data_IF_845197828994
#
_entry.id   IF_845197828994
#
_cell.length_a   1.000
_cell.length_b   1.000
_cell.length_c   1.000
_cell.angle_alpha   90.00
_cell.angle_beta   90.00
_cell.angle_gamma   90.00
#
_symmetry.space_group_name_H-M   'P 1'
#
loop_
_entity.id
_entity.type
_entity.pdbx_description
1 polymer ?
#
# COMPACT_ATOMS: atom_id res chain seq x y z
N UNK A 1 -69.39 0.42 -2.67
CA UNK A 1 -67.42 -0.41 -3.21
C UNK A 1 -66.38 1.00 -3.63
N UNK A 2 -66.32 1.85 -2.63
CA UNK A 2 -65.73 2.90 -2.52
C UNK A 2 -64.95 3.67 -0.99
N UNK A 3 -65.24 2.95 -0.08
CA UNK A 3 -64.66 2.96 1.21
C UNK A 3 -63.58 2.14 2.00
N UNK A 4 -63.26 0.78 1.52
CA UNK A 4 -62.25 -0.18 1.98
C UNK A 4 -60.84 0.41 0.93
N UNK A 5 -60.97 0.85 -0.18
CA UNK A 5 -59.49 0.81 -0.92
C UNK A 5 -58.85 2.33 -0.62
N UNK A 6 -59.16 3.16 0.51
CA UNK A 6 -58.48 4.86 0.68
C UNK A 6 -57.70 3.91 1.75
N UNK A 7 -58.20 3.54 2.66
CA UNK A 7 -57.60 2.89 3.68
C UNK A 7 -56.29 1.75 3.74
N UNK A 8 -56.56 0.99 2.67
CA UNK A 8 -55.61 0.23 1.87
C UNK A 8 -54.48 0.54 1.24
N UNK A 9 -54.42 1.83 0.52
CA UNK A 9 -53.47 2.79 0.16
C UNK A 9 -52.74 3.67 1.59
N UNK A 10 -53.63 3.77 2.35
CA UNK A 10 -52.92 4.96 3.42
C UNK A 10 -52.04 4.00 4.22
N UNK A 11 -52.37 2.83 4.55
CA UNK A 11 -51.86 2.10 4.95
C UNK A 11 -50.10 1.28 4.26
N UNK A 12 -50.33 0.94 2.71
CA UNK A 12 -49.11 0.46 2.27
C UNK A 12 -48.20 2.17 2.05
N UNK A 13 -49.13 3.50 1.97
CA UNK A 13 -48.06 4.51 2.36
C UNK A 13 -47.52 4.87 3.58
N UNK A 14 -47.87 3.92 4.35
CA UNK A 14 -47.54 4.43 5.77
C UNK A 14 -46.33 3.32 6.20
N UNK A 15 -46.39 2.02 5.38
CA UNK A 15 -45.25 1.12 5.76
C UNK A 15 -43.64 1.44 4.88
N UNK A 16 -44.21 2.29 3.74
CA UNK A 16 -42.86 2.50 2.90
C UNK A 16 -42.41 3.76 3.64
N UNK A 17 -42.75 5.00 4.50
CA UNK A 17 -42.22 6.18 5.39
C UNK A 17 -41.07 5.81 6.44
N UNK A 18 -40.84 4.36 6.71
CA UNK A 18 -40.56 3.91 7.69
C UNK A 18 -39.14 3.36 7.88
N UNK A 19 -39.31 2.97 5.55
CA UNK A 19 -37.94 2.09 5.42
C UNK A 19 -36.88 3.01 4.76
N UNK A 20 -36.95 4.41 5.19
CA UNK A 20 -35.43 5.37 5.04
C UNK A 20 -34.34 4.19 5.23
N UNK A 21 -33.24 4.16 4.43
CA UNK A 21 -32.20 3.43 4.78
C UNK A 21 -31.80 4.36 5.90
N UNK A 22 -31.87 3.87 7.38
CA UNK A 22 -30.73 4.38 8.05
C UNK A 22 -28.56 4.70 7.13
N UNK A 23 -29.11 5.51 7.16
CA UNK A 23 -27.70 5.46 6.24
C UNK A 23 -26.38 5.52 7.55
N UNK A 24 -26.36 4.17 7.86
CA UNK A 24 -25.09 3.84 9.01
C UNK A 24 -24.07 4.48 8.62
N UNK A 25 -23.78 5.68 8.21
CA UNK A 25 -22.86 6.39 7.90
C UNK A 25 -21.26 5.80 9.02
N UNK A 26 -20.62 4.93 8.48
CA UNK A 26 -19.57 4.18 9.55
C UNK A 26 -19.00 5.52 10.12
N UNK A 27 -19.76 5.60 10.92
CA UNK A 27 -18.31 7.14 12.32
C UNK A 27 -17.25 6.29 11.83
N UNK A 28 -16.41 6.67 11.53
CA UNK A 28 -15.15 6.14 11.90
C UNK A 28 -14.10 7.07 12.50
N UNK A 29 -13.36 7.01 13.62
CA UNK A 29 -12.79 7.96 14.52
C UNK A 29 -11.30 8.08 13.82
N UNK A 30 -10.42 8.85 14.20
CA UNK A 30 -8.98 9.55 13.52
C UNK A 30 -8.40 8.21 14.45
N UNK A 31 -7.75 7.70 13.84
CA UNK A 31 -6.45 6.53 14.11
C UNK A 31 -5.76 7.71 15.11
N UNK A 32 -5.01 6.44 15.21
CA UNK A 32 -3.25 6.89 16.32
C UNK A 32 -2.53 7.62 15.20
N UNK A 33 -1.35 8.25 15.66
CA UNK A 33 -0.46 9.22 14.58
C UNK A 33 0.47 8.04 14.23
N UNK A 34 1.24 8.11 13.07
CA UNK A 34 2.29 7.68 12.61
C UNK A 34 3.81 7.69 13.39
N UNK A 35 3.50 8.60 14.11
CA UNK A 35 4.96 9.47 14.57
C UNK A 35 5.77 8.66 15.88
N UNK A 36 3.95 8.42 16.56
CA UNK A 36 4.27 7.18 18.17
C UNK A 36 3.54 5.84 17.96
N UNK A 37 3.36 5.64 16.62
CA UNK A 37 3.16 4.10 16.32
C UNK A 37 4.57 3.13 16.09
N UNK A 38 4.30 1.96 16.52
CA UNK A 38 5.90 1.00 16.34
C UNK A 38 5.55 1.37 14.58
N UNK A 39 7.25 0.83 14.69
CA UNK A 39 7.15 0.30 13.00
C UNK A 39 7.45 -1.47 13.22
N UNK A 40 7.20 -1.83 12.30
CA UNK A 40 7.25 -3.51 11.86
C UNK A 40 8.16 -4.19 11.51
N UNK A 41 9.49 -4.11 12.48
CA UNK A 41 10.76 -4.72 12.85
C UNK A 41 10.29 -6.51 12.22
N UNK A 42 9.29 -6.81 12.18
CA UNK A 42 9.23 -8.00 12.32
C UNK A 42 8.65 -8.62 11.12
N UNK A 43 8.80 -7.98 9.77
CA UNK A 43 8.85 -8.05 8.12
C UNK A 43 10.98 -8.79 8.11
N UNK A 44 11.41 -8.48 8.76
CA UNK A 44 12.99 -8.49 8.20
C UNK A 44 13.32 -9.96 8.43
N UNK A 45 12.22 -10.64 8.55
CA UNK A 45 12.19 -12.40 9.11
C UNK A 45 12.22 -12.77 7.62
N UNK A 46 11.69 -12.44 6.60
CA UNK A 46 11.73 -12.65 5.14
C UNK A 46 12.81 -12.41 4.68
N UNK A 47 13.63 -11.89 5.35
CA UNK A 47 14.85 -12.22 4.72
C UNK A 47 15.62 -13.51 5.03
N UNK A 48 15.55 -14.17 6.15
CA UNK A 48 15.78 -15.74 6.55
C UNK A 48 14.38 -16.72 6.63
N UNK A 49 13.49 -16.10 5.54
CA UNK A 49 12.28 -17.15 5.71
C UNK A 49 12.94 -18.11 4.24
N UNK A 50 12.68 -19.76 4.35
CA UNK A 50 12.39 -20.75 3.34
C UNK A 50 11.46 -20.25 2.13
N UNK A 51 11.27 -20.73 0.80
CA UNK A 51 10.04 -21.63 0.40
C UNK A 51 9.13 -22.10 1.73
N UNK A 52 7.70 -22.06 1.15
CA UNK A 52 6.52 -22.27 2.09
C UNK A 52 6.59 -21.74 3.56
N UNK A 53 7.51 -21.04 4.22
CA UNK A 53 7.38 -20.66 5.37
C UNK A 53 6.66 -18.98 5.22
N UNK A 54 5.47 -19.03 6.24
CA UNK A 54 4.30 -18.34 6.62
C UNK A 54 5.01 -17.13 6.91
N UNK A 55 4.68 -15.93 6.33
CA UNK A 55 4.88 -14.76 6.96
C UNK A 55 3.28 -14.05 7.50
N UNK A 56 3.29 -14.59 8.71
CA UNK A 56 1.96 -14.83 9.80
C UNK A 56 1.30 -12.87 10.09
N UNK A 57 0.30 -12.67 10.22
CA UNK A 57 -0.42 -11.36 9.72
C UNK A 57 -1.30 -10.78 8.78
N UNK A 58 -1.81 -10.18 9.54
CA UNK A 58 -3.00 -9.35 7.97
C UNK A 58 -2.84 -7.94 7.77
N UNK A 59 -2.44 -8.08 6.39
CA UNK A 59 -1.67 -7.09 4.99
C UNK A 59 -3.01 -6.04 4.72
N UNK A 60 -3.08 -5.03 5.38
CA UNK A 60 -3.95 -4.19 4.32
C UNK A 60 -3.55 -3.10 3.83
N UNK A 61 -4.31 -3.46 2.45
CA UNK A 61 -3.67 -2.30 1.31
C UNK A 61 -4.98 -1.64 1.38
N UNK A 62 -4.75 -0.12 1.55
CA UNK A 62 -5.80 0.92 1.07
C UNK A 62 -5.37 2.32 -0.12
N UNK A 63 -6.39 1.82 -1.12
CA UNK A 63 -6.08 2.96 -1.97
C UNK A 63 -6.14 4.62 -1.19
N UNK A 64 -5.41 5.87 -1.77
CA UNK A 64 -5.66 6.77 -1.06
C UNK A 64 -7.47 7.16 -1.57
N UNK A 65 -7.85 7.09 -2.57
CA UNK A 65 -9.29 7.51 -2.83
C UNK A 65 -10.30 6.30 -2.27
N UNK A 66 -9.61 5.28 -1.85
CA UNK A 66 -10.62 4.25 -1.40
C UNK A 66 -10.84 4.63 0.02
N UNK A 67 -11.30 3.83 1.11
CA UNK A 67 -11.79 4.06 2.25
C UNK A 67 -10.87 4.76 3.21
N UNK A 68 -9.90 4.96 2.80
CA UNK A 68 -8.87 5.88 3.48
C UNK A 68 -9.37 7.63 3.34
N UNK A 69 -9.92 7.69 3.21
CA UNK A 69 -11.35 8.60 3.49
C UNK A 69 -11.38 8.73 5.15
N UNK A 70 -11.10 8.21 5.87
CA UNK A 70 -11.67 7.32 7.31
C UNK A 70 -10.60 7.11 8.48
N UNK A 71 -9.37 7.69 8.37
CA UNK A 71 -8.03 7.98 9.03
C UNK A 71 -7.43 6.61 9.74
N UNK A 72 -7.39 5.28 8.61
CA UNK A 72 -6.71 4.48 8.81
C UNK A 72 -5.01 4.21 7.97
N UNK A 73 -4.68 5.72 8.14
CA UNK A 73 -2.84 6.11 7.48
C UNK A 73 -2.12 5.21 8.35
N UNK A 74 -1.98 4.74 9.04
CA UNK A 74 -1.48 4.02 10.38
C UNK A 74 -1.03 2.61 9.83
N UNK A 75 -2.40 2.06 9.06
CA UNK A 75 -2.13 0.57 8.82
C UNK A 75 -1.07 0.51 7.60
N UNK A 76 -0.39 1.79 6.82
CA UNK A 76 0.45 1.47 5.94
C UNK A 76 2.07 1.22 6.91
N UNK A 77 2.08 1.29 8.20
CA UNK A 77 2.98 1.22 9.21
C UNK A 77 3.39 -0.54 8.83
N UNK A 78 1.99 -1.31 8.56
CA UNK A 78 2.26 -2.65 8.73
C UNK A 78 2.91 -3.31 7.44
N UNK A 79 2.68 -2.74 6.67
CA UNK A 79 3.19 -2.69 4.91
C UNK A 79 4.77 -2.27 4.77
N UNK A 80 5.71 -1.73 5.51
CA UNK A 80 7.13 -1.20 5.81
C UNK A 80 7.75 -1.47 6.87
N UNK A 81 9.22 -1.97 7.04
CA UNK A 81 9.92 -2.45 8.02
C UNK A 81 10.15 -1.12 9.02
N UNK A 82 9.48 0.22 8.51
CA UNK A 82 10.36 1.74 9.16
C UNK A 82 9.27 2.45 8.30
N UNK A 83 9.35 3.79 8.57
CA UNK A 83 8.90 4.88 7.73
C UNK A 83 10.33 6.32 8.12
N UNK A 84 9.94 7.21 7.34
CA UNK A 84 10.60 8.41 7.71
C UNK A 84 9.54 9.38 8.53
N UNK A 85 10.51 9.70 10.17
CA UNK A 85 9.70 10.81 10.64
C UNK A 85 10.05 11.73 11.16
N UNK A 86 9.39 12.75 11.29
CA UNK A 86 10.19 14.15 11.73
C UNK A 86 11.25 14.07 12.58
N UNK A 87 12.27 14.88 13.17
CA UNK A 87 13.36 14.80 13.92
C UNK A 87 13.42 16.09 14.55
N UNK A 88 13.48 16.65 15.65
CA UNK A 88 14.39 17.60 16.33
C UNK A 88 13.31 18.72 16.28
N UNK A 89 13.25 19.41 15.94
CA UNK A 89 12.82 20.96 15.95
C UNK A 89 11.37 21.02 15.55
N UNK A 90 11.04 20.07 14.09
CA UNK A 90 9.77 19.87 13.21
C UNK A 90 9.43 18.54 13.49
N UNK A 91 9.93 18.00 14.48
CA UNK A 91 8.75 16.72 15.50
C UNK A 91 8.53 17.67 16.79
N UNK A 92 8.50 18.31 17.24
CA UNK A 92 8.17 19.31 18.31
C UNK A 92 7.08 20.66 18.04
N UNK A 93 7.56 21.10 16.79
CA UNK A 93 6.47 22.11 16.20
C UNK A 93 5.28 20.98 15.30
N UNK A 94 5.72 19.95 15.13
CA UNK A 94 4.20 18.93 14.68
C UNK A 94 3.52 18.50 16.04
N UNK A 95 4.06 18.13 16.88
CA UNK A 95 3.46 17.66 17.77
C UNK A 95 2.61 18.95 18.67
N UNK A 96 2.84 19.87 19.06
CA UNK A 96 2.02 21.46 18.86
C UNK A 96 1.29 21.15 18.36
N UNK A 97 1.17 21.31 16.80
CA UNK A 97 -0.22 21.24 16.15
C UNK A 97 -0.98 20.70 16.01
N UNK A 98 -0.81 19.06 16.56
CA UNK A 98 -2.36 18.50 17.34
C UNK A 98 -3.16 19.19 17.50
N UNK A 99 -4.44 19.08 16.95
CA UNK A 99 -5.52 19.36 17.21
C UNK A 99 -6.20 18.95 18.66
N UNK A 100 -6.74 20.47 19.12
CA UNK A 100 -7.37 20.21 20.72
C UNK A 100 -9.02 19.95 20.36
N UNK A 101 -9.39 19.32 20.72
CA UNK A 101 -10.89 18.70 20.95
C UNK A 101 -11.80 18.23 19.71
N UNK A 102 -12.96 18.51 19.92
CA UNK A 102 -13.82 17.24 18.78
C UNK A 102 -13.76 17.47 17.56
N UNK A 103 -12.93 18.65 16.50
CA UNK A 103 -12.92 18.30 15.36
C UNK A 103 -12.26 17.49 14.65
N UNK A 104 -12.97 16.32 14.16
CA UNK A 104 -12.57 15.17 13.99
C UNK A 104 -12.03 15.40 11.98
N UNK A 105 -12.22 16.78 11.43
CA UNK A 105 -11.53 16.72 9.95
C UNK A 105 -10.63 17.33 10.15
N UNK A 106 -10.45 18.32 11.57
CA UNK A 106 -8.35 18.75 11.67
C UNK A 106 -8.08 17.31 12.29
N UNK A 107 -8.27 16.91 13.19
CA UNK A 107 -7.54 15.73 13.30
C UNK A 107 -6.75 14.57 12.84
N UNK A 108 -8.01 14.06 11.73
CA UNK A 108 -7.98 13.56 10.33
C UNK A 108 -7.02 13.57 9.30
N UNK A 109 -7.09 15.17 9.15
CA UNK A 109 -5.70 15.57 8.68
C UNK A 109 -4.35 15.58 9.18
N UNK A 110 -4.37 16.11 10.34
CA UNK A 110 -3.18 15.71 11.18
C UNK A 110 -2.64 14.78 11.19
N UNK A 111 -3.45 13.55 11.36
CA UNK A 111 -3.43 12.42 11.39
C UNK A 111 -2.29 11.75 10.27
N UNK A 112 -3.44 11.91 9.17
CA UNK A 112 -2.41 11.72 7.55
C UNK A 112 -1.08 12.33 7.25
N UNK A 113 -1.15 13.55 7.75
CA UNK A 113 0.35 14.04 7.56
C UNK A 113 1.20 13.52 8.71
N UNK A 114 0.75 13.44 9.69
CA UNK A 114 1.99 11.98 10.32
C UNK A 114 2.13 11.38 10.22
N UNK A 115 1.62 10.65 9.08
CA UNK A 115 1.63 9.37 8.03
C UNK A 115 2.44 9.78 6.77
N UNK A 116 2.56 10.63 6.73
CA UNK A 116 3.56 11.12 5.36
C UNK A 116 4.40 10.63 5.29
N UNK A 117 5.17 10.14 3.88
CA UNK A 117 5.81 8.51 3.78
C UNK A 117 6.33 7.46 4.10
N UNK A 118 5.35 7.12 4.30
CA UNK A 118 4.72 5.21 4.85
C UNK A 118 4.80 5.23 3.80
N UNK A 119 4.34 3.06 3.50
CA UNK A 119 4.48 2.79 2.55
C UNK A 119 3.11 2.87 1.32
N UNK A 120 2.25 3.09 2.15
CA UNK A 120 0.88 3.96 0.98
C UNK A 120 1.49 4.67 -0.06
N UNK A 121 2.50 6.13 0.57
CA UNK A 121 2.97 6.80 -0.30
C UNK A 121 3.74 6.08 -1.25
N UNK A 122 3.85 4.88 -1.54
CA UNK A 122 4.79 4.24 -2.16
C UNK A 122 4.15 3.22 -3.21
N UNK A 123 3.20 3.45 -3.06
CA UNK A 123 1.82 3.00 -3.75
C UNK A 123 1.05 3.41 -4.86
N UNK A 124 0.28 2.17 -5.31
CA UNK A 124 -0.84 3.43 -6.31
C UNK A 124 -0.51 4.19 -7.30
N UNK A 125 0.76 3.87 -8.10
CA UNK A 125 0.97 5.24 -9.20
C UNK A 125 0.98 7.09 -8.45
N UNK A 126 0.84 7.23 -7.39
CA UNK A 126 1.38 8.49 -6.50
C UNK A 126 2.48 9.12 -6.79
N UNK A 127 2.85 9.38 -8.14
CA UNK A 127 4.18 9.52 -8.19
C UNK A 127 4.04 10.81 -7.91
N UNK A 128 3.54 11.79 -6.92
CA UNK A 128 4.06 13.58 -6.26
C UNK A 128 3.84 12.57 -4.72
N UNK A 129 3.88 11.23 -4.59
CA UNK A 129 3.74 10.70 -2.79
C UNK A 129 5.24 9.96 -3.16
N UNK A 130 5.66 9.72 -2.28
CA UNK A 130 7.06 8.40 -1.77
C UNK A 130 6.76 7.97 -0.59
N UNK A 131 7.14 6.45 -0.99
CA UNK A 131 7.41 6.16 1.13
C UNK A 131 9.32 6.05 0.85
N UNK A 132 9.49 6.80 1.93
CA UNK A 132 11.03 6.86 2.23
C UNK A 132 11.75 6.61 3.92
N UNK A 133 12.65 5.97 4.13
CA UNK A 133 13.19 5.86 5.48
C UNK A 133 14.62 6.37 5.53
N UNK A 134 14.87 6.71 6.82
CA UNK A 134 15.99 7.04 7.18
C UNK A 134 16.79 6.01 8.05
N UNK A 135 16.05 4.92 8.37
CA UNK A 135 17.12 3.67 8.76
C UNK A 135 18.09 3.00 8.34
N UNK A 136 19.05 2.84 8.68
CA UNK A 136 19.98 2.17 7.92
C UNK A 136 20.37 2.59 6.64
N UNK A 137 20.07 3.95 6.25
CA UNK A 137 20.08 4.88 5.23
C UNK A 137 19.27 3.92 3.67
N UNK A 138 18.19 2.89 4.39
CA UNK A 138 17.48 2.15 3.58
C UNK A 138 18.05 0.62 3.21
N UNK A 139 18.92 0.32 3.40
CA UNK A 139 19.96 -0.99 3.82
C UNK A 139 18.72 -1.53 4.72
N UNK A 140 18.32 -3.20 3.52
CA UNK A 140 17.71 -3.99 4.73
C UNK A 140 16.55 -3.67 5.04
N UNK A 141 15.91 -2.49 4.65
CA UNK A 141 14.13 -2.45 4.61
C UNK A 141 13.75 -2.61 3.64
N UNK A 142 12.41 -3.05 4.18
CA UNK A 142 11.19 -3.88 3.44
C UNK A 142 9.87 -3.12 3.23
N UNK A 143 9.73 -3.28 2.24
CA UNK A 143 8.20 -3.01 1.33
C UNK A 143 7.90 -3.41 1.00
N UNK A 144 6.26 -3.90 1.68
CA UNK A 144 4.96 -4.67 0.93
C UNK A 144 4.33 -3.93 -0.04
N UNK A 145 3.77 -4.83 -1.21
CA UNK A 145 3.05 -4.14 -2.14
C UNK A 145 2.63 -5.56 -2.32
N UNK A 146 1.80 -5.68 -3.34
CA UNK A 146 1.06 -6.42 -4.46
C UNK A 146 0.41 -6.41 -5.78
N UNK A 147 0.57 -7.11 -6.85
CA UNK A 147 0.68 -7.47 -7.63
C UNK A 147 -0.53 -8.36 -8.33
N UNK A 148 -0.95 -8.18 -9.32
CA UNK A 148 -2.18 -9.13 -10.71
C UNK A 148 -0.43 -9.97 -11.31
N UNK A 149 -1.03 -11.04 -10.83
CA UNK A 149 -0.54 -11.86 -12.19
C UNK A 149 -1.35 -12.92 -13.23
N UNK A 150 -2.88 -12.16 -13.10
CA UNK A 150 -3.89 -12.61 -13.77
C UNK A 150 -4.72 -11.98 -14.12
N UNK A 151 -5.00 -11.19 -15.37
CA UNK A 151 -6.62 -10.73 -14.87
C UNK A 151 -7.56 -11.39 -16.21
N UNK A 152 -8.30 -10.16 -16.65
CA UNK A 152 -9.14 -10.94 -18.07
C UNK A 152 -8.31 -10.65 -19.29
N UNK A 153 -7.25 -10.23 -19.37
CA UNK A 153 -6.53 -9.86 -20.81
C UNK A 153 -5.32 -10.75 -20.89
N UNK A 154 -5.15 -11.31 -19.09
CA UNK A 154 -4.41 -13.17 -19.51
C UNK A 154 -3.38 -12.86 -18.19
N UNK A 155 -2.27 -13.46 -18.46
CA UNK A 155 -0.98 -13.49 -17.64
C UNK A 155 0.07 -12.26 -17.83
N UNK A 156 -0.21 -12.06 -16.53
CA UNK A 156 1.19 -10.75 -16.59
C UNK A 156 1.99 -10.98 -15.43
N UNK A 157 3.26 -11.59 -16.41
CA UNK A 157 4.27 -12.05 -15.37
C UNK A 157 5.99 -10.78 -15.38
N UNK A 158 5.35 -10.04 -15.15
CA UNK A 158 6.02 -8.27 -14.47
C UNK A 158 5.63 -7.88 -13.86
N UNK A 159 6.58 -6.90 -13.14
CA UNK A 159 5.75 -5.81 -12.09
C UNK A 159 6.77 -4.71 -12.47
N UNK A 160 6.21 -3.22 -12.62
CA UNK A 160 6.82 -1.81 -12.39
C UNK A 160 7.70 -1.78 -11.15
N UNK A 161 8.47 -0.88 -10.37
CA UNK A 161 9.23 -0.81 -9.61
C UNK A 161 9.88 1.03 -9.98
N UNK A 162 9.18 2.28 -9.39
CA UNK A 162 9.82 3.43 -9.24
C UNK A 162 10.62 4.09 -8.19
N UNK A 163 12.18 3.67 -8.75
CA UNK A 163 12.97 4.37 -7.27
C UNK A 163 13.16 5.19 -7.64
N UNK A 164 12.93 5.70 -5.86
CA UNK A 164 13.57 7.10 -5.53
C UNK A 164 12.19 8.09 -5.56
N UNK A 165 12.73 8.92 -4.75
CA UNK A 165 12.04 10.21 -5.04
C UNK A 165 11.75 10.77 -6.47
N UNK A 166 10.45 10.46 -6.83
CA UNK A 166 10.55 10.68 -8.49
C UNK A 166 9.42 12.23 -8.78
N UNK A 167 8.96 13.26 -7.80
CA UNK A 167 8.29 14.73 -8.45
C UNK A 167 9.52 15.26 -9.26
N UNK A 168 10.51 15.16 -9.27
CA UNK A 168 11.44 16.06 -10.59
C UNK A 168 12.47 14.82 -10.47
N UNK A 169 13.09 15.65 -11.68
CA UNK A 169 14.60 14.77 -11.84
C UNK A 169 15.76 15.28 -11.11
N UNK A 170 15.35 16.81 -10.20
CA UNK A 170 16.55 16.89 -9.34
C UNK A 170 16.11 16.01 -8.19
N UNK A 171 14.82 15.99 -7.47
CA UNK A 171 14.39 14.70 -6.36
C UNK A 171 15.24 13.82 -6.51
N UNK A 172 14.95 12.99 -7.61
CA UNK A 172 15.22 11.39 -7.74
C UNK A 172 17.12 11.46 -8.03
N UNK A 173 17.79 12.28 -7.65
CA UNK A 173 19.48 13.01 -8.16
C UNK A 173 19.58 13.10 -6.15
N UNK A 174 18.44 14.22 -5.42
CA UNK A 174 19.04 14.38 -4.16
C UNK A 174 18.92 13.52 -3.46
N UNK A 175 17.97 12.55 -2.84
CA UNK A 175 17.96 11.38 -2.24
C UNK A 175 18.49 10.13 -2.84
N UNK A 176 18.73 9.32 -1.50
CA UNK A 176 19.43 7.81 -1.72
C UNK A 176 18.12 7.46 -2.26
N UNK A 177 18.18 6.00 -3.20
CA UNK A 177 17.47 4.87 -4.07
C UNK A 177 18.10 3.69 -4.04
N UNK A 178 17.15 3.05 -4.16
CA UNK A 178 17.37 1.29 -4.21
C UNK A 178 18.59 1.25 -5.29
N UNK A 179 19.36 0.32 -4.66
CA UNK A 179 20.02 -0.28 -6.12
C UNK A 179 19.85 -1.51 -6.63
N UNK A 180 20.37 -2.21 -5.51
CA UNK A 180 20.27 -3.79 -5.19
C UNK A 180 19.17 -3.98 -4.24
N UNK A 181 17.83 -5.20 -4.74
CA UNK A 181 16.96 -5.20 -4.12
C UNK A 181 16.32 -6.58 -4.26
N UNK A 182 16.19 -7.26 -3.30
CA UNK A 182 15.69 -8.90 -3.19
C UNK A 182 14.39 -8.50 -3.49
N UNK A 183 13.54 -9.16 -4.17
CA UNK A 183 11.89 -9.49 -4.17
C UNK A 183 11.66 -10.19 -3.60
N UNK A 184 10.60 -10.50 -2.62
CA UNK A 184 9.95 -11.80 -2.41
C UNK A 184 8.35 -11.90 -2.84
N UNK A 185 8.25 -13.03 -3.25
CA UNK A 185 6.92 -13.19 -4.22
C UNK A 185 6.28 -14.25 -2.77
N UNK A 186 4.64 -13.26 -2.65
CA UNK A 186 4.20 -14.44 -1.33
C UNK A 186 2.98 -14.48 -1.70
N UNK A 187 2.64 -16.03 -1.62
CA UNK A 187 1.44 -16.30 -1.94
C UNK A 187 0.41 -16.37 -0.51
N UNK A 188 -0.58 -15.42 -0.99
CA UNK A 188 -1.53 -15.46 0.15
C UNK A 188 -2.53 -16.99 0.41
N UNK A 189 -2.51 -17.19 1.69
CA UNK A 189 -3.60 -18.22 2.00
C UNK A 189 -5.29 -17.92 1.65
N UNK A 190 -5.45 -16.27 1.32
CA UNK A 190 -7.01 -15.92 1.18
C UNK A 190 -6.13 -14.70 1.29
N UNK A 191 -7.42 -13.81 0.24
CA UNK A 191 -7.23 -12.23 -0.38
C UNK A 191 -8.38 -11.81 -0.62
N UNK A 192 -8.91 -10.78 -0.61
CA UNK A 192 -10.09 -10.25 -1.03
C UNK A 192 -10.21 -8.59 -0.10
N UNK A 193 -11.61 -7.90 -0.76
CA UNK A 193 -12.04 -6.88 -0.87
C UNK A 193 -13.07 -6.98 0.67
N UNK A 194 -12.73 -6.05 1.94
CA UNK A 194 -14.01 -5.89 2.71
C UNK A 194 -14.45 -4.49 2.89
N UNK A 195 -15.55 -3.74 3.54
CA UNK A 195 -15.72 -2.85 3.95
C UNK A 195 -14.81 -1.77 4.27
N UNK A 196 -13.90 -2.52 4.96
CA UNK A 196 -12.41 -1.66 5.56
C UNK A 196 -11.62 -1.97 4.69
N UNK A 197 -11.14 -2.36 3.93
CA UNK A 197 -10.05 -2.77 3.38
C UNK A 197 -9.96 -2.55 1.77
N UNK A 198 -9.50 -1.94 1.07
CA UNK A 198 -9.75 -2.13 -0.71
C UNK A 198 -9.25 -3.75 -0.81
N UNK A 199 -7.55 -4.00 -0.16
CA UNK A 199 -7.15 -5.43 -0.21
C UNK A 199 -6.18 -5.65 0.58
N UNK A 200 -6.98 -6.95 1.15
CA UNK A 200 -6.86 -7.26 2.41
C UNK A 200 -5.73 -8.77 2.01
N UNK A 201 -4.80 -9.53 2.92
CA UNK A 201 -3.87 -10.74 2.49
C UNK A 201 -3.59 -10.78 3.85
N UNK A 202 -3.69 -12.15 4.04
CA UNK A 202 -3.72 -13.30 5.37
C UNK A 202 -3.09 -14.38 5.38
N UNK A 203 -1.62 -14.01 5.99
CA UNK A 203 -0.83 -15.20 6.05
C UNK A 203 0.10 -16.06 4.51
N UNK A 204 0.45 -14.91 3.87
CA UNK A 204 0.78 -15.43 2.97
C UNK A 204 2.00 -15.84 3.05
N UNK A 205 2.33 -17.12 2.25
CA UNK A 205 3.46 -18.15 2.56
C UNK A 205 4.42 -17.47 1.04
N UNK A 206 6.02 -17.62 1.42
CA UNK A 206 7.04 -17.27 0.79
C UNK A 206 7.18 -18.16 -0.51
N UNK A 207 7.11 -17.76 -1.55
CA UNK A 207 6.73 -18.68 -3.18
C UNK A 207 8.61 -19.09 -3.35
N UNK A 208 9.27 -17.80 -3.68
CA UNK A 208 10.72 -17.63 -4.45
C UNK A 208 11.18 -16.09 -3.72
N UNK A 209 12.32 -16.12 -4.10
CA UNK A 209 13.05 -14.96 -3.79
C UNK A 209 13.71 -14.33 -5.43
N UNK A 210 13.67 -12.98 -5.70
CA UNK A 210 14.19 -12.83 -7.03
C UNK A 210 14.89 -11.78 -7.08
N UNK A 211 17.02 -11.77 -7.03
CA UNK A 211 17.83 -10.88 -6.88
C UNK A 211 17.45 -9.77 -8.22
N UNK A 212 17.24 -8.32 -7.86
CA UNK A 212 17.10 -7.28 -8.85
C UNK A 212 18.56 -6.45 -8.79
N UNK A 213 19.37 -5.41 -9.78
CA UNK A 213 19.86 -4.51 -10.06
C UNK A 213 19.24 -3.54 -10.34
N UNK A 214 18.30 -2.79 -9.91
CA UNK A 214 17.40 -1.39 -10.65
C UNK A 214 18.92 -0.50 -11.17
N UNK A 215 18.59 0.06 -12.30
CA UNK A 215 19.48 1.20 -13.39
C UNK A 215 19.22 2.08 -12.27
N UNK A 216 20.21 3.35 -12.36
CA UNK A 216 19.95 4.39 -12.06
C UNK A 216 20.07 5.43 -12.70
N UNK A 217 18.35 5.44 -13.09
CA UNK A 217 17.45 6.48 -14.01
C UNK A 217 16.09 6.46 -13.71
N UNK A 218 15.63 7.74 -14.04
CA UNK A 218 14.41 8.00 -13.97
C UNK A 218 13.52 7.00 -14.59
N UNK A 219 12.10 6.99 -13.65
CA UNK A 219 11.03 6.36 -14.45
C UNK A 219 11.05 5.47 -13.68
N UNK A 220 9.64 4.31 -13.93
CA UNK A 220 9.24 2.67 -13.73
C UNK A 220 10.81 1.77 -14.55
N UNK A 221 10.69 0.75 -13.93
CA UNK A 221 11.50 -0.08 -13.97
C UNK A 221 11.19 -1.75 -14.29
N UNK A 222 10.51 -1.61 -15.45
CA UNK A 222 10.11 -3.23 -15.68
C UNK A 222 10.63 -4.47 -15.35
N UNK A 223 10.17 -5.45 -14.49
CA UNK A 223 10.62 -6.54 -13.62
C UNK A 223 10.17 -7.68 -14.31
N UNK A 224 10.46 -8.68 -14.59
CA UNK A 224 10.22 -10.05 -15.23
C UNK A 224 10.39 -10.55 -14.36
N UNK A 225 9.26 -11.57 -13.46
CA UNK A 225 9.01 -12.38 -12.56
C UNK A 225 9.72 -13.84 -13.19
N UNK A 226 10.83 -13.89 -12.38
CA UNK A 226 11.54 -15.47 -12.82
C UNK A 226 10.62 -16.61 -12.55
N UNK A 227 10.55 -17.43 -13.20
CA UNK A 227 10.17 -18.63 -13.04
C UNK A 227 8.36 -18.47 -13.34
N UNK A 228 7.82 -17.31 -13.83
CA UNK A 228 6.36 -17.49 -13.58
C UNK A 228 6.04 -18.14 -13.98
N UNK A 229 6.13 -19.14 -15.21
CA UNK A 229 5.15 -20.16 -15.59
C UNK A 229 4.73 -21.43 -14.32
N UNK A 230 5.58 -22.07 -14.02
CA UNK A 230 5.46 -22.77 -12.74
C UNK A 230 5.03 -22.00 -11.43
N UNK A 231 5.65 -21.03 -11.08
CA UNK A 231 4.48 -19.76 -9.90
C UNK A 231 3.27 -19.59 -10.33
N UNK A 232 2.89 -19.45 -11.62
CA UNK A 232 1.87 -19.30 -11.98
C UNK A 232 1.09 -20.95 -12.30
N UNK A 233 1.20 -21.83 -12.34
CA UNK A 233 0.74 -23.24 -12.15
C UNK A 233 -0.12 -23.51 -10.98
N UNK A 234 1.04 -23.56 -10.23
CA UNK A 234 1.08 -24.07 -8.86
C UNK A 234 0.22 -22.65 -7.95
N UNK A 235 -0.34 -21.82 -8.04
CA UNK A 235 -1.19 -20.30 -7.73
C UNK A 235 -2.36 -20.58 -8.57
N UNK A 236 -2.52 -20.69 -9.80
CA UNK A 236 -3.49 -20.79 -10.60
C UNK A 236 -4.80 -22.08 -10.51
N UNK A 237 -4.01 -22.99 -9.80
CA UNK A 237 -4.91 -24.58 -9.73
C UNK A 237 -5.29 -24.57 -8.54
N UNK A 238 -4.35 -23.88 -7.83
CA UNK A 238 -5.48 -23.66 -6.14
C UNK A 238 -6.36 -22.39 -6.27
N UNK A 239 -6.14 -21.49 -7.07
CA UNK A 239 -7.03 -20.40 -7.06
C UNK A 239 -8.45 -20.74 -8.46
N UNK A 240 -8.21 -22.12 -8.88
CA UNK A 240 -9.22 -21.82 -9.62
C UNK A 240 -10.38 -21.69 -9.85
N UNK A 241 -10.69 -20.70 -11.12
CA UNK A 241 -12.02 -20.16 -11.43
C UNK A 241 -12.02 -18.58 -11.35
N UNK A 242 -10.78 -18.05 -10.30
CA UNK A 242 -10.43 -16.39 -10.23
C UNK A 242 -10.10 -15.64 -11.88
N UNK A 243 -11.19 -14.89 -11.85
CA UNK A 243 -10.30 -14.07 -12.94
C UNK A 243 -9.30 -12.99 -13.07
N UNK A 244 -9.24 -12.43 -11.83
CA UNK A 244 -7.98 -11.67 -10.87
C UNK A 244 -7.36 -12.50 -10.36
N UNK A 245 -6.15 -12.59 -10.34
CA UNK A 245 -5.01 -13.53 -9.17
C UNK A 245 -4.06 -11.90 -8.48
N UNK A 246 -4.15 -12.29 -7.26
CA UNK A 246 -3.37 -11.24 -6.51
C UNK A 246 -2.28 -11.87 -5.80
N UNK A 247 -1.12 -11.79 -5.89
CA UNK A 247 0.02 -12.12 -5.06
C UNK A 247 0.42 -10.58 -4.08
N UNK A 248 0.85 -10.85 -2.68
CA UNK A 248 2.12 -9.89 -2.35
C UNK A 248 3.12 -10.01 -2.86
N UNK A 249 4.17 -9.15 -2.73
CA UNK A 249 5.49 -8.98 -2.60
C UNK A 249 6.07 -8.11 -1.85
N UNK A 250 6.95 -8.44 -1.50
CA UNK A 250 8.15 -7.98 -0.15
C UNK A 250 9.29 -7.40 -1.79
N UNK A 251 9.90 -6.04 -1.27
CA UNK A 251 10.92 -5.13 -1.54
C UNK A 251 12.06 -5.26 -0.52
N UNK A 252 13.07 -5.94 -0.55
CA UNK A 252 14.28 -5.57 0.11
C UNK A 252 15.44 -4.62 -0.55
N UNK A 253 15.66 -3.31 0.11
CA UNK A 253 16.94 -2.86 0.00
C UNK A 253 18.02 -3.54 0.63
N UNK A 254 19.02 -3.89 -0.28
CA UNK A 254 20.30 -4.60 -0.09
C UNK A 254 21.39 -3.35 -0.19
N UNK A 255 21.06 -2.55 -1.19
CA UNK A 255 22.10 -1.66 -1.38
C UNK A 255 21.43 -0.28 -2.14
N UNK A 256 22.06 0.81 -2.28
CA UNK A 256 21.48 2.29 -2.72
C UNK A 256 23.00 2.88 -3.45
N UNK A 257 21.95 3.66 -4.63
CA UNK A 257 22.40 4.58 -5.14
C UNK A 257 22.41 5.91 -4.14
N UNK A 258 23.78 6.63 -3.83
CA UNK A 258 23.82 7.54 -2.81
C UNK A 258 22.98 9.18 -3.83
N UNK A 259 22.21 9.38 -2.67
CA UNK A 259 21.69 11.08 -2.98
C UNK A 259 22.61 12.27 -3.17
N UNK A 260 22.95 13.36 -3.59
CA UNK A 260 23.71 14.34 -3.93
C UNK A 260 23.82 15.10 -2.49
N UNK A 261 22.17 14.72 -1.99
CA UNK A 261 21.99 16.07 -0.91
C UNK A 261 21.29 15.32 0.23
N UNK A 262 20.21 14.61 0.13
CA UNK A 262 19.69 13.31 1.32
C UNK A 262 20.30 12.32 1.10
N UNK A 263 21.67 12.68 1.58
CA UNK A 263 22.10 10.78 1.13
C UNK A 263 22.08 9.44 2.49
N UNK A 264 21.29 9.68 3.16
CA UNK A 264 20.68 9.21 5.02
C UNK A 264 19.31 8.53 4.43
N UNK A 265 18.65 9.27 3.51
CA UNK A 265 17.12 8.91 3.42
C UNK A 265 17.18 8.73 1.77
N UNK A 266 16.37 7.61 1.98
CA UNK A 266 16.06 6.34 0.34
C UNK A 266 14.71 6.52 0.54
N UNK A 267 13.99 6.29 -0.73
CA UNK A 267 12.81 6.38 -0.82
C UNK A 267 12.64 5.55 -2.29
N UNK A 268 11.02 5.05 -1.95
CA UNK A 268 10.50 4.42 -3.39
C UNK A 268 9.46 5.01 -3.61
N UNK A 269 9.33 5.10 -5.10
CA UNK A 269 8.26 6.11 -5.09
C UNK A 269 6.55 5.27 -5.91
N UNK A 270 6.90 4.28 -6.13
CA UNK A 270 5.78 3.13 -6.39
C UNK A 270 6.17 2.01 -6.27
N UNK A 271 5.52 0.91 -6.43
CA UNK A 271 5.20 -0.49 -6.71
C UNK A 271 3.96 -1.64 -6.93
N UNK A 272 4.18 -1.43 -8.66
CA UNK A 272 2.72 -2.33 -8.79
C UNK A 272 3.02 -2.74 -10.03
N UNK A 273 1.24 -3.10 -10.78
CA UNK A 273 1.51 -3.78 -12.21
C UNK A 273 -0.05 -3.66 -12.53
N UNK A 274 -0.88 -3.05 -11.54
CA UNK A 274 -2.45 -3.36 -11.42
C UNK A 274 -2.71 -1.83 -12.09
N UNK A 275 -2.47 -1.44 -13.47
CA UNK A 275 -2.58 -1.06 -14.35
C UNK A 275 -2.44 -1.20 -15.43
N UNK A 276 -2.46 -0.29 -16.67
CA UNK A 276 -1.99 -0.51 -18.31
C UNK A 276 -0.88 0.22 -18.17
N UNK A 277 0.21 -0.74 -18.71
CA UNK A 277 1.37 -0.26 -19.51
C UNK A 277 1.85 1.05 -19.95
N UNK A 278 0.78 2.00 -19.75
CA UNK A 278 1.34 3.69 -20.51
C UNK A 278 1.28 4.41 -19.20
N UNK A 279 0.84 3.95 -18.12
CA UNK A 279 0.54 4.13 -16.85
C UNK A 279 2.00 4.33 -16.11
N UNK A 280 2.78 2.82 -15.98
CA UNK A 280 4.01 3.01 -16.12
C UNK A 280 5.06 3.62 -16.69
N UNK A 281 4.71 4.25 -17.85
CA UNK A 281 5.58 5.19 -18.82
C UNK A 281 6.05 6.89 -18.09
N UNK A 282 5.44 6.90 -16.67
CA UNK A 282 6.33 7.66 -16.09
C UNK A 282 6.89 8.40 -16.03
N UNK A 283 7.43 10.11 -16.85
CA UNK A 283 9.17 10.63 -16.10
C UNK A 283 9.09 11.99 -15.98
N UNK A 284 9.46 12.41 -14.62
CA UNK A 284 9.69 13.32 -14.26
C UNK A 284 9.52 14.45 -14.76
N UNK A 285 8.53 15.81 -14.30
CA UNK A 285 9.04 17.43 -15.27
C UNK A 285 10.30 17.42 -14.68
#
# INVERSE_FOLDING_TARGET
>A
MKKNSIYFFATILLIFSVLSPVDSQMHISPGPDCITSKDNEGLRKLSTMKQEDILEGDFKFQHPDGILKYGRWVDGLGLATSHLRPKGKALSDFMKSKPSGQNETKMQEWTRKSCEYNAYDGLYEQHNKTYCTDKNRGVGEIILSYIVIKDSMGKINYLYILPGKQTSKKDYFSYSRPKDVTIYYLVPLRYGTSLDVDMGFTDPGLYQKQKVTLKDEVGYQKINIQNFDQMYGDIYETSSGSKVVYIMIGIEINSIYDGSIHKDITCIGDIGNDNKDSVFQYLPK
#
